data_IF_570204652748
#
_entry.id   IF_570204652748
#
_cell.length_a   1.000
_cell.length_b   1.000
_cell.length_c   1.000
_cell.angle_alpha   90.00
_cell.angle_beta   90.00
_cell.angle_gamma   90.00
#
_symmetry.space_group_name_H-M   'P 1'
#
loop_
_entity.id
_entity.type
_entity.pdbx_description
1 polymer ?
#
# COMPACT_ATOMS: atom_id res chain seq x y z
N UNK A 1 28.44 12.09 -17.52
CA UNK A 1 27.75 12.21 -16.33
C UNK A 1 27.70 11.02 -15.63
N UNK A 2 28.04 10.95 -14.26
CA UNK A 2 27.80 9.86 -13.22
C UNK A 2 26.38 9.51 -13.60
N UNK A 3 26.06 8.31 -13.29
CA UNK A 3 24.78 7.79 -13.86
C UNK A 3 24.40 6.74 -12.65
N UNK A 4 23.06 6.53 -12.09
CA UNK A 4 22.75 5.15 -11.27
C UNK A 4 21.17 5.03 -12.22
N UNK A 5 20.96 4.12 -12.12
CA UNK A 5 20.06 3.01 -12.98
C UNK A 5 19.07 2.18 -12.06
N UNK A 6 18.11 2.33 -12.00
CA UNK A 6 17.08 1.42 -11.30
C UNK A 6 16.02 0.87 -12.04
N UNK A 7 16.38 -0.31 -12.51
CA UNK A 7 15.42 -1.45 -13.08
C UNK A 7 13.94 -1.20 -12.35
N UNK A 8 13.28 -0.96 -13.67
CA UNK A 8 11.86 -1.31 -13.03
C UNK A 8 11.13 -2.18 -14.18
N UNK A 9 9.96 -3.12 -13.32
CA UNK A 9 9.37 -4.17 -14.08
C UNK A 9 8.55 -2.68 -15.30
N UNK A 10 8.56 -3.14 -16.84
CA UNK A 10 7.73 -2.61 -17.77
C UNK A 10 6.22 -2.41 -17.11
N UNK A 11 5.03 -1.26 -16.69
CA UNK A 11 3.96 -1.58 -16.76
C UNK A 11 3.22 -1.84 -15.73
N UNK A 12 4.05 -2.11 -14.63
CA UNK A 12 3.97 -2.19 -12.96
C UNK A 12 3.41 -1.64 -11.65
N UNK A 13 2.29 -1.10 -12.01
CA UNK A 13 2.16 -0.05 -10.61
C UNK A 13 2.56 -0.97 -9.14
N UNK A 14 2.48 -2.26 -8.89
CA UNK A 14 3.07 -2.95 -7.97
C UNK A 14 4.72 -2.36 -7.79
N UNK A 15 5.42 -2.54 -8.91
CA UNK A 15 7.06 -2.84 -8.65
C UNK A 15 7.26 -1.10 -8.73
N UNK A 16 6.29 -0.40 -9.12
CA UNK A 16 6.87 1.32 -8.89
C UNK A 16 6.55 1.50 -7.85
N UNK A 17 5.22 1.23 -6.57
CA UNK A 17 5.17 1.03 -5.16
C UNK A 17 6.27 0.76 -4.82
N UNK A 18 6.88 -0.33 -4.95
CA UNK A 18 7.76 -1.31 -4.35
C UNK A 18 9.04 -0.54 -4.23
N UNK A 19 9.40 0.41 -5.53
CA UNK A 19 10.73 0.98 -5.57
C UNK A 19 10.89 2.60 -5.27
N UNK A 20 9.44 2.89 -5.01
CA UNK A 20 9.95 4.41 -5.07
C UNK A 20 10.40 4.73 -3.33
N UNK A 21 9.85 4.36 -2.77
CA UNK A 21 11.34 4.81 -1.35
C UNK A 21 12.32 4.67 -1.49
N UNK A 22 13.11 3.58 -2.31
CA UNK A 22 14.44 3.47 -2.66
C UNK A 22 14.85 4.69 -3.52
N UNK A 23 13.89 5.12 -4.65
CA UNK A 23 14.43 6.13 -5.96
C UNK A 23 14.31 7.28 -4.84
N UNK A 24 13.66 7.63 -3.79
CA UNK A 24 13.39 9.33 -3.42
C UNK A 24 14.40 9.41 -2.53
N UNK A 25 14.92 8.00 -1.61
CA UNK A 25 15.85 7.90 -0.94
C UNK A 25 17.12 8.17 -1.32
N UNK A 26 17.02 7.38 -3.03
CA UNK A 26 18.04 8.12 -3.35
C UNK A 26 18.47 9.49 -3.69
N UNK A 27 17.39 10.09 -4.30
CA UNK A 27 17.18 11.57 -4.85
C UNK A 27 17.50 12.59 -3.92
N UNK A 28 16.91 12.18 -2.62
CA UNK A 28 17.45 12.88 -1.34
C UNK A 28 18.91 13.18 -1.13
N UNK A 29 19.49 11.79 -1.47
CA UNK A 29 20.70 11.52 -0.67
C UNK A 29 21.80 12.47 -1.90
N UNK A 30 21.43 12.07 -3.27
CA UNK A 30 22.15 12.91 -4.39
C UNK A 30 22.03 14.97 -4.29
N UNK A 31 21.13 15.26 -3.59
CA UNK A 31 20.24 16.34 -3.95
C UNK A 31 20.73 17.42 -2.32
N UNK A 32 21.30 16.71 -1.13
CA UNK A 32 21.72 16.75 0.21
C UNK A 32 23.79 16.69 -0.41
N UNK A 33 24.16 16.12 -1.31
CA UNK A 33 25.26 16.26 -1.53
C UNK A 33 25.61 17.40 -2.74
N UNK A 34 24.70 18.38 -3.46
CA UNK A 34 24.64 20.01 -4.30
C UNK A 34 25.19 19.37 -5.67
N UNK A 35 24.43 17.89 -5.94
CA UNK A 35 24.29 17.75 -7.51
C UNK A 35 23.28 17.94 -8.13
N UNK A 36 23.52 18.51 -9.01
CA UNK A 36 22.18 18.35 -10.30
C UNK A 36 21.71 17.27 -10.58
N UNK A 37 20.53 16.69 -10.90
CA UNK A 37 20.23 15.15 -11.07
C UNK A 37 19.15 15.58 -12.00
N UNK A 38 19.37 15.00 -13.20
CA UNK A 38 18.36 14.56 -14.04
C UNK A 38 17.79 13.21 -13.83
N UNK A 39 16.63 13.09 -13.56
CA UNK A 39 15.76 11.62 -13.18
C UNK A 39 14.66 11.54 -14.52
N UNK A 40 15.20 10.47 -14.79
CA UNK A 40 14.58 9.87 -16.48
C UNK A 40 13.95 8.81 -16.19
N UNK A 41 13.18 8.14 -17.34
CA UNK A 41 12.95 6.86 -17.41
C UNK A 41 12.62 6.47 -19.11
N UNK A 42 11.85 5.31 -19.12
CA UNK A 42 12.15 5.35 -20.92
C UNK A 42 11.26 6.04 -21.86
N UNK A 43 10.48 6.34 -21.00
CA UNK A 43 9.36 7.26 -21.97
C UNK A 43 9.18 8.41 -21.21
N UNK A 44 9.56 9.06 -19.97
CA UNK A 44 9.16 9.93 -19.44
C UNK A 44 8.06 10.42 -19.04
N UNK A 45 6.96 9.55 -19.03
CA UNK A 45 5.73 9.44 -19.08
C UNK A 45 5.01 9.49 -17.55
N UNK A 46 5.49 8.54 -16.68
CA UNK A 46 5.07 7.54 -15.52
C UNK A 46 6.02 7.63 -14.43
N UNK A 47 7.17 6.98 -14.41
CA UNK A 47 8.17 6.09 -13.26
C UNK A 47 8.75 7.86 -12.74
N UNK A 48 9.50 8.36 -13.74
CA UNK A 48 10.26 9.48 -13.62
C UNK A 48 9.50 11.03 -12.91
N UNK A 49 8.33 11.34 -13.32
CA UNK A 49 7.40 12.16 -12.68
C UNK A 49 7.01 11.63 -11.31
N UNK A 50 6.64 9.93 -11.51
CA UNK A 50 5.93 9.63 -9.82
C UNK A 50 7.35 9.95 -8.80
N UNK A 51 8.48 9.72 -9.39
CA UNK A 51 9.75 9.95 -8.65
C UNK A 51 9.79 11.17 -7.90
N UNK A 52 9.61 11.57 -9.06
CA UNK A 52 9.76 13.31 -8.32
C UNK A 52 8.36 14.27 -7.96
N UNK A 53 7.22 13.49 -7.81
CA UNK A 53 6.09 13.86 -7.09
C UNK A 53 6.48 13.08 -5.64
N UNK A 54 6.75 11.58 -5.35
CA UNK A 54 6.97 11.51 -4.45
C UNK A 54 7.74 12.68 -3.51
N UNK A 55 8.84 12.84 -4.22
CA UNK A 55 10.03 13.38 -3.60
C UNK A 55 9.60 14.68 -2.99
N UNK A 56 8.55 15.26 -3.62
CA UNK A 56 7.86 16.64 -3.20
C UNK A 56 6.99 16.67 -1.96
N UNK A 57 6.36 15.24 -2.43
CA UNK A 57 5.12 14.78 -1.26
C UNK A 57 5.71 14.31 0.11
N UNK A 58 6.87 13.31 0.01
CA UNK A 58 7.17 12.70 1.13
C UNK A 58 8.89 13.73 1.76
N UNK A 59 8.95 14.83 1.47
CA UNK A 59 10.38 15.06 1.60
C UNK A 59 10.44 16.51 2.11
N UNK A 60 9.90 17.34 0.44
CA UNK A 60 9.19 18.68 0.74
C UNK A 60 7.57 19.00 1.44
N UNK A 61 7.18 18.04 2.33
CA UNK A 61 5.77 18.33 2.60
C UNK A 61 4.69 19.00 2.01
N UNK A 62 5.27 18.88 0.97
CA UNK A 62 4.48 19.40 -0.85
C UNK A 62 2.62 18.23 -0.15
N UNK A 63 0.93 19.08 -0.44
CA UNK A 63 0.60 18.02 -0.51
C UNK A 63 0.24 17.16 -1.89
N UNK A 64 0.54 16.21 -1.69
CA UNK A 64 0.32 15.10 -2.66
C UNK A 64 -0.41 15.76 -3.79
N UNK A 65 -1.35 16.13 -4.35
CA UNK A 65 -2.84 16.43 -5.26
C UNK A 65 -2.11 17.87 -5.80
N UNK A 66 -1.21 18.81 -5.19
CA UNK A 66 -0.53 19.68 -5.31
C UNK A 66 0.94 19.50 -6.06
N UNK A 67 1.68 18.39 -5.43
CA UNK A 67 2.72 18.07 -6.29
C UNK A 67 2.55 17.24 -7.52
N UNK A 68 1.32 16.78 -7.47
CA UNK A 68 1.23 16.11 -9.12
C UNK A 68 0.89 16.91 -9.93
N UNK A 69 -0.14 17.81 -9.62
CA UNK A 69 -0.87 19.15 -10.80
C UNK A 69 0.62 19.73 -11.35
N UNK A 70 1.48 20.22 -9.93
CA UNK A 70 2.98 21.01 -10.50
C UNK A 70 3.27 20.11 -11.50
N UNK A 71 3.80 19.02 -11.46
CA UNK A 71 4.63 18.34 -12.43
C UNK A 71 3.51 17.89 -13.80
N UNK A 72 2.35 17.61 -13.41
CA UNK A 72 2.03 17.64 -14.60
C UNK A 72 1.77 18.87 -15.63
N UNK A 73 1.91 20.09 -15.24
CA UNK A 73 1.70 21.37 -15.69
C UNK A 73 2.70 21.99 -16.14
N UNK A 74 4.26 21.16 -15.71
CA UNK A 74 5.35 21.03 -16.29
C UNK A 74 5.51 20.73 -17.69
N UNK A 75 5.36 19.43 -17.20
CA UNK A 75 5.91 18.15 -18.26
C UNK A 75 4.26 17.24 -18.51
N UNK A 76 3.78 16.92 -20.26
CA UNK A 76 2.46 16.33 -20.18
C UNK A 76 3.43 14.86 -19.90
N UNK A 77 2.51 14.75 -18.66
CA UNK A 77 2.76 12.77 -17.85
C UNK A 77 1.58 12.12 -17.23
N UNK A 78 1.45 10.90 -17.17
CA UNK A 78 0.97 10.50 -15.96
C UNK A 78 1.24 9.29 -15.15
N UNK A 79 1.77 10.10 -14.38
CA UNK A 79 2.21 9.36 -13.30
C UNK A 79 1.56 8.47 -12.32
N UNK A 80 1.98 6.92 -11.73
CA UNK A 80 0.97 6.30 -11.37
C UNK A 80 0.05 6.91 -9.45
N UNK A 81 -0.75 7.71 -10.12
CA UNK A 81 -0.91 8.29 -8.76
C UNK A 81 -1.34 7.49 -7.53
N UNK A 82 -1.81 6.09 -7.35
CA UNK A 82 -2.31 5.38 -7.07
C UNK A 82 -0.91 4.61 -6.50
N UNK A 83 -0.02 4.45 -6.86
CA UNK A 83 1.22 3.79 -6.51
C UNK A 83 2.00 4.73 -5.34
N UNK A 84 1.80 5.83 -5.79
CA UNK A 84 2.29 6.89 -4.90
C UNK A 84 1.95 7.02 -3.28
N UNK A 85 0.58 6.78 -3.59
CA UNK A 85 -0.70 6.52 -2.42
C UNK A 85 -0.32 5.98 -1.48
N UNK A 86 -0.20 4.20 -2.12
CA UNK A 86 -0.05 2.85 -1.72
C UNK A 86 1.40 3.21 -1.58
N UNK A 87 2.76 3.23 -1.29
CA UNK A 87 3.99 3.81 -1.12
C UNK A 87 3.73 4.50 0.13
N UNK A 88 3.30 5.80 0.44
CA UNK A 88 3.53 6.69 1.26
C UNK A 88 2.67 5.95 2.17
N UNK A 89 1.31 5.18 2.39
CA UNK A 89 0.97 4.56 3.65
C UNK A 89 1.98 3.16 4.08
N UNK A 90 2.53 2.92 2.89
CA UNK A 90 3.58 1.58 3.13
C UNK A 90 4.36 2.05 4.49
N UNK A 91 5.74 3.51 3.79
CA UNK A 91 6.14 4.35 4.74
C UNK A 91 6.38 4.58 5.98
N UNK A 92 4.07 5.46 6.11
CA UNK A 92 4.21 5.28 7.28
C UNK A 92 3.86 4.03 8.43
N UNK A 93 3.16 2.99 7.62
CA UNK A 93 3.05 1.81 8.17
C UNK A 93 4.50 1.16 9.19
N UNK A 94 5.90 1.56 8.11
CA UNK A 94 7.17 1.26 8.82
C UNK A 94 7.38 1.61 10.18
N UNK A 95 6.80 2.94 10.37
CA UNK A 95 6.93 3.97 11.51
C UNK A 95 6.18 3.33 12.72
N UNK A 96 4.95 3.42 11.97
CA UNK A 96 3.93 2.94 13.04
C UNK A 96 4.00 1.82 14.05
N UNK A 97 5.02 0.96 13.43
CA UNK A 97 5.09 -1.26 14.28
C UNK A 97 3.94 -1.52 14.50
N UNK A 98 2.94 -1.64 13.70
CA UNK A 98 1.61 -2.55 13.25
C UNK A 98 0.72 -1.84 14.44
N UNK A 99 0.86 -0.75 15.09
CA UNK A 99 -0.45 -0.26 16.06
C UNK A 99 -1.37 0.12 15.21
N UNK A 100 -3.10 0.21 15.74
CA UNK A 100 -3.60 0.31 15.00
C UNK A 100 -4.70 1.39 15.66
N UNK A 101 -4.06 2.46 15.82
CA UNK A 101 -4.50 4.10 16.72
C UNK A 101 -4.82 4.92 15.43
N UNK A 102 -4.04 5.04 14.51
CA UNK A 102 -4.49 5.77 13.87
C UNK A 102 -6.15 5.91 13.10
N UNK A 103 -6.60 6.76 11.72
CA UNK A 103 -7.56 6.97 11.05
C UNK A 103 -7.19 5.72 9.81
N UNK A 104 -8.22 5.01 9.46
CA UNK A 104 -8.22 3.94 8.85
C UNK A 104 -7.85 5.20 7.56
N UNK A 105 -7.04 3.98 6.83
CA UNK A 105 -6.51 3.93 5.30
C UNK A 105 -6.46 3.39 4.24
N UNK A 106 -7.32 2.12 4.79
CA UNK A 106 -7.89 1.22 3.24
C UNK A 106 -9.21 0.91 3.14
N UNK A 107 -9.92 0.85 2.38
CA UNK A 107 -10.89 0.21 1.88
C UNK A 107 -11.32 -1.15 1.51
N UNK A 108 -11.51 -2.24 2.38
CA UNK A 108 -11.80 -3.48 1.72
C UNK A 108 -12.58 -4.19 1.56
N UNK A 109 -13.31 -4.80 0.28
CA UNK A 109 -14.27 -5.23 0.20
C UNK A 109 -13.77 -7.00 0.39
N UNK A 110 -14.93 -6.96 1.40
CA UNK A 110 -14.84 -8.60 1.84
C UNK A 110 -15.71 -9.69 0.74
N UNK A 111 -15.28 -10.15 0.16
CA UNK A 111 -16.48 -10.91 -0.90
C UNK A 111 -16.48 -12.45 0.05
N UNK A 112 -17.55 -13.08 -0.31
CA UNK A 112 -18.18 -14.28 0.21
C UNK A 112 -18.83 -14.96 -1.67
N UNK A 113 -18.17 -16.01 -1.96
CA UNK A 113 -18.66 -16.39 -3.14
C UNK A 113 -19.77 -17.49 -3.20
N UNK A 114 -19.53 -18.40 -2.03
CA UNK A 114 -20.85 -19.15 -1.86
C UNK A 114 -22.06 -19.18 -1.24
N UNK A 115 -22.88 -18.26 -1.44
CA UNK A 115 -23.66 -18.10 -0.72
C UNK A 115 -25.32 -18.28 -1.71
N UNK A 116 -26.36 -18.44 -1.22
CA UNK A 116 -27.22 -18.65 -1.82
C UNK A 116 -27.82 -17.28 -1.60
N UNK A 117 -29.28 -17.49 -2.89
CA UNK A 117 -30.14 -16.37 -3.18
C UNK A 117 -30.94 -16.42 -1.79
N UNK A 118 -31.30 -15.29 -0.90
CA UNK A 118 -32.02 -15.36 0.27
C UNK A 118 -31.43 -15.52 1.58
N UNK A 119 -29.99 -15.73 1.22
CA UNK A 119 -29.26 -16.25 2.52
C UNK A 119 -28.73 -14.88 3.08
N UNK A 120 -29.10 -15.02 4.61
CA UNK A 120 -28.86 -13.93 5.23
C UNK A 120 -26.89 -13.99 5.75
N UNK A 121 -25.59 -13.31 5.20
CA UNK A 121 -24.46 -12.90 5.11
C UNK A 121 -23.82 -12.18 5.94
N UNK A 122 -23.40 -12.28 7.01
CA UNK A 122 -22.78 -11.41 8.06
C UNK A 122 -20.99 -11.31 8.28
N UNK A 123 -20.32 -10.16 8.16
CA UNK A 123 -19.04 -10.65 8.19
C UNK A 123 -18.82 -10.03 9.53
N UNK A 124 -18.00 -10.83 10.14
CA UNK A 124 -17.24 -10.71 11.67
C UNK A 124 -15.95 -10.44 11.68
N UNK A 125 -15.10 -9.81 12.49
CA UNK A 125 -13.57 -9.69 12.89
C UNK A 125 -13.02 -8.95 13.81
N UNK A 126 -12.09 -8.91 13.96
CA UNK A 126 -11.18 -8.12 14.45
C UNK A 126 -11.56 -6.38 14.66
N UNK A 127 -11.85 -6.36 13.68
CA UNK A 127 -12.20 -4.78 13.46
C UNK A 127 -13.59 -4.78 13.24
N UNK A 128 -14.40 -5.64 14.08
CA UNK A 128 -16.03 -5.45 14.39
C UNK A 128 -16.25 -5.52 15.81
N UNK A 129 -15.68 -4.53 16.62
CA UNK A 129 -15.36 -4.36 17.99
C UNK A 129 -14.42 -6.13 18.89
N UNK A 130 -13.71 -6.43 18.13
CA UNK A 130 -13.20 -8.07 18.33
C UNK A 130 -14.68 -8.59 18.63
N UNK A 131 -14.89 -8.54 17.10
CA UNK A 131 -16.07 -9.98 16.85
C UNK A 131 -17.48 -10.14 17.63
N UNK A 132 -17.64 -8.72 17.97
CA UNK A 132 -18.72 -8.68 18.44
C UNK A 132 -20.20 -8.15 17.89
N UNK A 133 -19.95 -7.10 17.12
CA UNK A 133 -20.74 -6.43 16.16
C UNK A 133 -20.54 -7.39 15.08
N UNK A 134 -21.83 -7.52 13.82
CA UNK A 134 -21.80 -8.05 13.20
C UNK A 134 -22.18 -6.89 11.81
N UNK A 135 -21.30 -7.10 10.82
CA UNK A 135 -21.63 -6.29 9.51
C UNK A 135 -22.73 -6.72 8.38
N UNK A 136 -23.77 -6.63 8.53
CA UNK A 136 -24.88 -7.12 7.09
C UNK A 136 -23.53 -7.25 5.37
N UNK A 137 -23.40 -8.58 5.00
CA UNK A 137 -23.08 -7.94 3.69
C UNK A 137 -24.09 -8.22 2.92
N UNK A 138 -23.73 -7.23 1.41
CA UNK A 138 -25.03 -7.07 0.46
C UNK A 138 -24.88 -7.98 -0.65
N UNK A 139 -25.89 -8.71 -0.60
CA UNK A 139 -26.32 -9.25 -2.19
C UNK A 139 -26.25 -9.01 -3.68
N UNK A 140 -25.32 -9.11 -4.36
CA UNK A 140 -24.66 -8.71 -5.67
C UNK A 140 -25.26 -9.69 -6.78
N UNK A 141 -25.96 -10.99 -6.46
CA UNK A 141 -26.91 -11.41 -7.14
C UNK A 141 -25.88 -13.12 -7.40
N UNK A 142 -26.05 -14.13 -7.74
CA UNK A 142 -26.07 -15.02 -7.68
C UNK A 142 -25.70 -15.87 -6.50
N UNK A 143 -24.06 -16.21 -6.34
CA UNK A 143 -23.29 -16.48 -4.92
C UNK A 143 -22.39 -15.75 -4.39
N UNK A 144 -22.40 -14.61 -4.81
CA UNK A 144 -21.77 -13.20 -4.18
C UNK A 144 -22.36 -12.39 -3.32
N UNK A 145 -22.00 -12.19 -1.84
CA UNK A 145 -22.01 -11.45 -1.26
C UNK A 145 -20.89 -10.49 -0.58
N UNK A 146 -20.81 -9.19 -0.16
CA UNK A 146 -19.72 -8.13 -0.16
C UNK A 146 -20.54 -7.48 1.18
N UNK A 147 -19.45 -6.96 1.56
CA UNK A 147 -19.18 -5.88 2.65
C UNK A 147 -17.70 -5.37 2.50
N UNK A 148 -18.32 -3.91 2.57
CA UNK A 148 -16.93 -2.74 2.54
C UNK A 148 -16.59 -2.19 3.70
N UNK A 149 -15.47 -2.83 4.19
CA UNK A 149 -14.92 -2.02 5.44
C UNK A 149 -13.87 -1.02 5.42
N UNK A 150 -13.66 -0.25 6.13
CA UNK A 150 -12.16 0.75 6.13
C UNK A 150 -11.56 -0.13 7.38
N UNK A 151 -10.01 -0.40 6.73
CA UNK A 151 -9.01 -0.75 7.64
C UNK A 151 -8.10 -0.10 7.78
N UNK A 152 -7.49 -0.03 8.90
CA UNK A 152 -6.11 0.66 9.19
C UNK A 152 -4.57 -0.59 8.84
N UNK A 153 -3.63 0.06 8.07
CA UNK A 153 -2.85 -1.17 7.86
C UNK A 153 -2.69 -2.13 9.29
N UNK A 154 -2.78 -3.27 8.87
CA UNK A 154 -2.18 -4.02 9.50
C UNK A 154 -3.03 -5.87 9.24
N UNK A 155 -2.57 -6.65 10.35
CA UNK A 155 -3.45 -8.51 9.58
C UNK A 155 -4.70 -8.46 10.87
N UNK A 156 -5.24 -8.66 10.41
CA UNK A 156 -6.70 -9.04 10.89
C UNK A 156 -7.34 -10.45 10.23
N UNK A 157 -8.33 -11.21 11.38
CA UNK A 157 -8.87 -11.96 11.31
C UNK A 157 -10.30 -12.01 11.34
N UNK A 158 -10.78 -12.84 10.39
CA UNK A 158 -12.55 -12.90 10.04
C UNK A 158 -13.06 -13.73 9.94
N UNK A 159 -13.98 -14.22 9.79
CA UNK A 159 -15.23 -14.73 9.45
C UNK A 159 -16.64 -14.45 8.92
N UNK A 160 -17.07 -15.11 8.29
CA UNK A 160 -18.70 -14.94 7.28
C UNK A 160 -19.66 -15.82 8.76
N UNK A 161 -21.10 -14.75 8.86
CA UNK A 161 -22.13 -15.95 9.37
C UNK A 161 -23.00 -16.51 8.35
N UNK A 162 -23.24 -17.04 8.20
CA UNK A 162 -23.88 -17.90 6.69
C UNK A 162 -24.86 -18.51 7.20
N UNK A 163 -26.38 -17.71 7.24
CA UNK A 163 -27.64 -18.83 7.95
C UNK A 163 -27.10 -19.55 9.24
N UNK A 164 -26.49 -17.78 10.03
CA UNK A 164 -26.43 -18.73 11.27
C UNK A 164 -24.93 -19.40 11.75
N UNK A 165 -24.72 -19.99 10.34
CA UNK A 165 -23.06 -20.74 10.91
C UNK A 165 -22.05 -19.87 10.69
N UNK A 166 -21.20 -19.97 12.01
CA UNK A 166 -19.61 -19.54 11.44
C UNK A 166 -18.95 -20.13 10.20
N UNK A 167 -18.42 -19.67 9.37
CA UNK A 167 -17.81 -19.86 7.81
C UNK A 167 -16.18 -19.48 7.77
N UNK A 168 -15.58 -20.31 7.05
CA UNK A 168 -14.29 -19.54 6.38
C UNK A 168 -14.27 -20.00 4.96
N UNK A 169 -14.10 -18.62 4.25
CA UNK A 169 -13.92 -19.14 3.00
C UNK A 169 -12.53 -19.83 2.71
N UNK A 170 -12.80 -21.53 2.25
CA UNK A 170 -11.15 -21.90 1.45
C UNK A 170 -10.50 -21.66 0.54
N UNK A 171 -10.97 -20.74 -0.07
CA UNK A 171 -10.53 -19.93 -1.29
C UNK A 171 -9.60 -18.70 -0.76
N UNK A 172 -9.84 -18.15 0.09
CA UNK A 172 -9.53 -17.09 0.74
C UNK A 172 -8.26 -17.30 1.85
N UNK A 173 -7.09 -16.69 1.66
CA UNK A 173 -6.16 -17.01 3.11
C UNK A 173 -6.45 -16.72 4.24
N UNK A 174 -6.20 -17.93 4.98
CA UNK A 174 -6.59 -18.50 6.40
C UNK A 174 -5.64 -18.97 7.31
N UNK A 175 -5.91 -18.94 8.51
CA UNK A 175 -4.36 -19.25 9.46
C UNK A 175 -5.85 -19.92 10.67
N UNK A 176 -4.63 -21.12 11.29
CA UNK A 176 -5.21 -21.87 12.57
C UNK A 176 -4.88 -21.02 13.92
N UNK A 177 -6.25 -21.01 14.72
CA UNK A 177 -5.03 -20.23 16.00
C UNK A 177 -4.48 -21.85 16.62
N UNK A 178 -4.31 -21.05 18.04
CA UNK A 178 -3.91 -22.37 18.94
C UNK A 178 -4.93 -22.80 19.56
N UNK A 179 -6.47 -22.40 19.15
CA UNK A 179 -7.41 -23.77 19.61
C UNK A 179 -7.79 -24.45 18.71
N UNK A 180 -7.55 -24.07 17.23
CA UNK A 180 -7.26 -25.43 16.15
C UNK A 180 -8.01 -24.45 15.52
N UNK A 181 -9.01 -23.21 16.10
CA UNK A 181 -10.32 -22.53 14.55
C UNK A 181 -9.40 -21.85 13.44
N UNK A 182 -9.85 -22.32 12.39
CA UNK A 182 -9.36 -21.47 11.19
C UNK A 182 -10.43 -20.56 11.13
N UNK A 183 -9.33 -19.34 11.03
CA UNK A 183 -10.00 -18.11 10.43
C UNK A 183 -9.34 -17.40 8.99
N UNK A 184 -10.20 -17.05 8.26
CA UNK A 184 -9.81 -16.25 7.31
C UNK A 184 -8.69 -14.79 7.90
N UNK A 185 -7.84 -14.35 6.87
CA UNK A 185 -6.84 -13.22 7.20
C UNK A 185 -6.46 -12.58 6.44
N UNK A 186 -6.58 -11.43 6.11
CA UNK A 186 -6.01 -10.55 5.43
C UNK A 186 -5.21 -9.65 5.68
N UNK A 187 -4.08 -9.29 5.17
CA UNK A 187 -2.72 -8.07 5.40
C UNK A 187 -3.45 -6.72 4.64
N UNK A 188 -3.56 -5.35 5.22
CA UNK A 188 -3.81 -4.22 4.78
C UNK A 188 -2.29 -3.87 5.19
N UNK A 189 -1.89 -3.27 3.25
CA UNK A 189 -0.99 -2.38 3.54
C UNK A 189 0.10 -2.93 3.40
N UNK A 190 0.95 -4.30 3.49
CA UNK A 190 1.77 -4.81 3.69
C UNK A 190 3.15 -4.07 2.53
N UNK A 191 4.01 -3.89 3.91
CA UNK A 191 5.31 -2.88 3.34
C UNK A 191 6.08 -3.75 2.35
N UNK A 192 6.60 -3.00 1.26
CA UNK A 192 7.67 -3.46 0.57
C UNK A 192 8.98 -3.81 1.12
N UNK A 193 9.33 -4.71 1.54
CA UNK A 193 10.74 -5.42 2.65
C UNK A 193 11.31 -5.34 1.38
N UNK A 194 12.54 -4.62 1.92
CA UNK A 194 13.81 -4.53 0.44
C UNK A 194 14.75 -5.07 1.14
N UNK A 195 15.03 -6.39 1.58
CA UNK A 195 15.44 -7.39 1.63
C UNK A 195 14.47 -8.82 1.34
N UNK A 196 14.79 -9.77 0.78
CA UNK A 196 14.15 -11.12 0.50
C UNK A 196 14.38 -11.75 1.93
N UNK A 197 12.73 -11.45 2.36
CA UNK A 197 12.37 -12.39 3.38
C UNK A 197 11.98 -13.43 2.85
N UNK A 198 11.96 -14.94 3.02
CA UNK A 198 11.64 -16.50 2.34
C UNK A 198 9.88 -16.10 2.81
N UNK A 199 9.12 -16.32 2.20
CA UNK A 199 7.39 -16.96 1.73
C UNK A 199 6.80 -15.61 2.74
N UNK A 200 5.88 -15.13 2.19
CA UNK A 200 4.39 -14.74 2.84
C UNK A 200 3.62 -14.35 1.68
N UNK A 201 2.34 -14.74 1.97
CA UNK A 201 1.04 -14.41 1.22
C UNK A 201 1.37 -13.14 0.35
N UNK A 202 1.41 -13.18 -1.01
CA UNK A 202 0.90 -12.69 -1.80
C UNK A 202 -0.61 -12.46 -1.93
N UNK A 203 -1.15 -11.54 -1.86
CA UNK A 203 -2.81 -11.18 -2.05
C UNK A 203 -3.17 -11.45 -3.74
N UNK A 204 -3.57 -12.78 -3.80
CA UNK A 204 -3.84 -12.85 -5.08
C UNK A 204 -5.13 -11.97 -6.05
N UNK A 205 -5.73 -11.48 -5.64
CA UNK A 205 -6.60 -10.49 -6.11
C UNK A 205 -6.53 -8.60 -5.43
N UNK A 206 -5.84 -8.21 -6.18
CA UNK A 206 -5.79 -6.45 -5.42
C UNK A 206 -7.01 -5.48 -6.09
N UNK A 207 -7.86 -6.33 -6.26
CA UNK A 207 -9.03 -5.62 -6.96
C UNK A 207 -9.96 -5.13 -5.64
N UNK A 208 -9.85 -5.92 -4.55
CA UNK A 208 -10.52 -6.01 -3.20
C UNK A 208 -10.02 -4.93 -2.39
N UNK A 209 -8.68 -4.42 -2.22
CA UNK A 209 -7.85 -3.21 -1.61
C UNK A 209 -7.90 -2.12 -2.16
N UNK A 210 -8.58 -1.08 -1.72
CA UNK A 210 -8.36 0.39 -2.25
C UNK A 210 -7.45 0.84 -1.65
N UNK A 211 -7.06 2.04 -1.45
CA UNK A 211 -6.52 3.28 -0.56
C UNK A 211 -6.89 4.33 -0.79
N UNK A 212 -7.27 4.78 0.59
CA UNK A 212 -7.95 6.12 0.64
C UNK A 212 -7.27 7.03 0.14
N UNK A 213 -7.47 7.76 -0.46
CA UNK A 213 -7.13 9.05 -0.95
C UNK A 213 -7.30 10.08 0.05
N UNK A 214 -6.55 10.51 1.36
CA UNK A 214 -6.79 11.48 2.40
C UNK A 214 -5.81 12.96 2.74
N UNK A 215 -6.01 13.56 3.26
CA UNK A 215 -5.07 15.01 3.48
C UNK A 215 -4.55 13.64 4.91
N UNK A 216 -3.15 13.90 4.88
CA UNK A 216 -2.11 13.38 6.16
C UNK A 216 -2.74 13.98 7.19
N UNK A 217 -2.45 13.51 8.30
CA UNK A 217 -2.58 13.93 9.48
C UNK A 217 -0.93 14.60 9.96
N UNK A 218 -0.86 15.81 11.19
CA UNK A 218 0.24 16.15 11.08
C UNK A 218 1.88 14.79 11.81
N UNK A 219 0.76 13.97 12.40
CA UNK A 219 1.69 12.62 12.62
C UNK A 219 2.06 11.84 11.91
N UNK A 220 1.09 11.72 10.64
CA UNK A 220 0.88 10.86 9.65
C UNK A 220 2.02 11.87 8.72
N UNK A 221 2.60 12.96 8.44
CA UNK A 221 3.46 13.64 7.94
C UNK A 221 4.74 13.72 8.94
N UNK A 222 4.61 14.11 9.62
CA UNK A 222 5.91 13.56 10.22
C UNK A 222 6.31 12.39 10.39
N UNK A 223 5.47 10.99 10.68
CA UNK A 223 6.10 9.48 10.02
C UNK A 223 6.77 9.28 8.92
N UNK A 224 5.75 9.98 7.74
CA UNK A 224 6.40 9.93 6.41
C UNK A 224 7.46 10.39 6.08
N UNK A 225 8.06 11.74 6.30
CA UNK A 225 9.08 12.41 6.37
C UNK A 225 10.37 11.85 7.10
N UNK A 226 10.41 11.40 8.19
CA UNK A 226 10.94 10.20 9.16
C UNK A 226 11.63 9.27 7.98
N UNK A 227 10.23 8.44 7.72
CA UNK A 227 10.91 7.23 7.45
C UNK A 227 11.59 7.38 5.90
N UNK A 228 10.76 8.08 4.94
CA UNK A 228 11.93 8.66 3.84
C UNK A 228 13.36 8.77 4.06
N UNK A 229 13.25 9.86 5.50
CA UNK A 229 14.85 9.49 5.53
C UNK A 229 15.29 8.66 5.56
N UNK A 230 14.91 7.73 6.78
CA UNK A 230 15.67 6.59 7.18
C UNK A 230 15.77 5.39 5.49
N UNK A 231 15.11 5.63 4.70
CA UNK A 231 15.57 5.12 3.52
C UNK A 231 16.32 5.74 2.83
N UNK A 232 16.71 6.87 2.99
CA UNK A 232 18.30 7.58 2.29
C UNK A 232 19.29 7.06 3.18
N UNK A 233 19.00 7.05 3.98
CA UNK A 233 20.11 6.51 5.06
C UNK A 233 20.78 4.91 5.16
N UNK A 234 19.85 4.04 4.75
CA UNK A 234 20.14 2.89 4.33
C UNK A 234 20.77 2.38 2.58
N UNK A 235 20.97 3.54 1.95
CA UNK A 235 21.25 3.27 0.72
C UNK A 235 22.79 3.10 0.21
N UNK A 236 23.22 2.82 1.57
CA UNK A 236 24.81 2.61 1.83
C UNK A 236 25.93 1.80 1.14
N UNK A 237 27.29 1.80 0.26
CA UNK A 237 27.45 2.98 -0.22
C UNK A 237 27.05 3.09 -1.96
N UNK A 238 26.70 4.32 -2.35
CA UNK A 238 26.54 4.61 -3.55
C UNK A 238 27.66 4.29 -4.44
N UNK A 239 28.24 3.63 -5.58
CA UNK A 239 28.91 3.73 -6.47
C UNK A 239 28.23 4.01 -7.40
N UNK A 240 28.50 5.21 -7.78
CA UNK A 240 28.44 5.85 -8.97
C UNK A 240 29.52 5.22 -9.88
N UNK A 241 28.80 4.65 -11.29
CA UNK A 241 29.65 3.96 -12.36
C UNK A 241 29.64 5.22 -13.57
N UNK A 242 30.88 5.60 -13.76
CA UNK A 242 31.05 6.11 -15.48
C UNK A 242 30.16 5.33 -16.56
N UNK A 243 29.53 6.15 -17.21
CA UNK A 243 28.50 5.82 -18.33
C UNK A 243 30.00 4.85 -19.57
N UNK A 244 29.37 3.49 -19.67
CA UNK A 244 30.52 3.12 -20.68
C UNK A 244 29.99 3.55 -22.20
#
# INVERSE_FOLDING_TARGET
MPSIFIVFREVDSMDLRKKLPFCVGLLLRLIRKNYRIYVTCTTGYDRSPACVIAYLHWVQDTPLHIAHKFITGLHSCRPDRAAIVWATWDLIALVENGRHDGTPTHSVCFVWNNGREGEDVELVGDFTSNWKDKLKCNHKGGSRYEAEVRLRHGKYYYKFIVGGNWRHSSSLPSETDEHGNVNNVIRVGDIARIRPAPSQLQIKDPSVVKVMERALTEDERFSLAFAARLMAFAICPIRLAPKQ
#
